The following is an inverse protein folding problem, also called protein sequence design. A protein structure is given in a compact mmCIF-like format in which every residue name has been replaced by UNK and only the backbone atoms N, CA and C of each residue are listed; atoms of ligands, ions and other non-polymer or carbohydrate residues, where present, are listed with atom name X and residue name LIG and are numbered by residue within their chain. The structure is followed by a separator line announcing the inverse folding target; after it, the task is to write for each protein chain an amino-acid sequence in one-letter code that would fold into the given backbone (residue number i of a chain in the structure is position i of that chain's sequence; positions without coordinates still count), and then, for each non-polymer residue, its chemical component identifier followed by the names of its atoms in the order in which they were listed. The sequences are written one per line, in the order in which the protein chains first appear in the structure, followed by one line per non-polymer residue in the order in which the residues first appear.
data_IF_373157541681
#
_entry.id   IF_373157541681
#
_cell.length_a   1.000
_cell.length_b   1.000
_cell.length_c   1.000
_cell.angle_alpha   90.00
_cell.angle_beta   90.00
_cell.angle_gamma   90.00
#
_symmetry.space_group_name_H-M   'P 1'
#
loop_
_entity.id
_entity.type
_entity.pdbx_description
1 polymer ?
#
# COMPACT_ATOMS: atom_id res chain seq x y z
N UNK A 1 -35.38 -12.51 4.31
CA UNK A 1 -33.82 -12.87 5.07
C UNK A 1 -33.45 -11.67 3.88
N UNK A 2 -32.69 -10.56 5.04
CA UNK A 2 -31.66 -9.65 4.09
C UNK A 2 -30.65 -9.94 3.73
N UNK A 3 -29.96 -8.87 2.75
CA UNK A 3 -28.75 -8.98 2.13
C UNK A 3 -27.56 -8.99 3.76
N UNK A 4 -28.32 -7.85 4.10
CA UNK A 4 -27.38 -7.27 5.69
C UNK A 4 -27.58 -9.08 6.91
N UNK A 5 -28.33 -9.57 6.67
CA UNK A 5 -28.74 -10.58 7.83
C UNK A 5 -27.41 -11.91 7.22
N UNK A 6 -27.76 -12.30 5.99
CA UNK A 6 -26.70 -12.64 5.13
C UNK A 6 -25.17 -12.64 5.56
N UNK A 7 -25.01 -11.22 4.81
CA UNK A 7 -23.27 -11.50 5.29
C UNK A 7 -22.78 -11.07 6.87
N UNK A 8 -23.43 -10.71 7.70
CA UNK A 8 -23.37 -10.39 9.29
C UNK A 8 -23.06 -12.14 9.54
N UNK A 9 -24.38 -13.03 9.23
CA UNK A 9 -23.77 -14.57 9.33
C UNK A 9 -22.64 -15.11 8.59
N UNK A 10 -22.03 -14.66 7.19
CA UNK A 10 -21.06 -15.02 6.89
C UNK A 10 -19.90 -14.60 7.59
N UNK A 11 -19.48 -12.85 8.41
CA UNK A 11 -19.09 -12.69 8.71
C UNK A 11 -18.55 -13.16 10.10
N UNK A 12 -19.53 -13.23 10.92
CA UNK A 12 -19.50 -14.33 12.41
C UNK A 12 -18.92 -15.51 12.09
N UNK A 13 -19.82 -16.46 11.02
CA UNK A 13 -18.62 -17.59 10.68
C UNK A 13 -17.43 -18.01 10.31
N UNK A 14 -16.76 -16.79 9.58
CA UNK A 14 -15.41 -16.39 8.90
C UNK A 14 -14.61 -15.87 9.94
N UNK A 15 -14.82 -15.11 10.93
CA UNK A 15 -14.28 -14.43 11.52
C UNK A 15 -13.52 -15.89 12.52
N UNK A 16 -14.55 -16.18 13.31
CA UNK A 16 -13.54 -17.37 13.85
C UNK A 16 -12.69 -16.73 15.44
N UNK A 17 -13.91 -15.79 15.69
CA UNK A 17 -13.26 -15.13 17.30
C UNK A 17 -12.56 -14.09 17.06
N UNK A 18 -11.50 -13.67 16.06
CA UNK A 18 -11.02 -12.90 15.25
C UNK A 18 -11.48 -11.26 15.03
N UNK A 19 -10.82 -10.11 14.52
CA UNK A 19 -11.44 -8.97 14.42
C UNK A 19 -11.09 -8.91 13.16
N UNK A 20 -11.91 -9.54 11.89
CA UNK A 20 -12.60 -9.53 10.31
C UNK A 20 -13.07 -8.55 9.77
N UNK A 21 -12.81 -7.27 9.84
CA UNK A 21 -13.91 -5.98 8.92
C UNK A 21 -13.88 -6.28 7.43
N UNK A 22 -15.41 -7.40 7.29
CA UNK A 22 -14.93 -8.05 5.65
C UNK A 22 -15.70 -7.26 5.05
N UNK A 23 -16.62 -5.95 5.30
CA UNK A 23 -17.28 -5.01 4.89
C UNK A 23 -16.40 -4.51 4.92
N UNK A 24 -15.45 -3.49 5.21
CA UNK A 24 -14.20 -3.00 4.86
C UNK A 24 -13.65 -3.33 4.04
N UNK A 25 -12.99 -4.31 4.28
CA UNK A 25 -12.18 -5.39 2.66
C UNK A 25 -13.51 -5.62 1.74
N UNK A 26 -14.67 -5.74 1.16
CA UNK A 26 -15.17 -5.23 0.26
C UNK A 26 -15.45 -3.64 -0.64
N UNK A 27 -15.29 -2.77 0.85
CA UNK A 27 -15.33 -1.47 -0.13
C UNK A 27 -13.97 -1.67 -0.24
N UNK A 28 -12.80 -2.03 -0.06
CA UNK A 28 -11.75 -1.91 -0.56
C UNK A 28 -11.53 -2.28 -1.23
N UNK A 29 -11.62 -3.44 -1.52
CA UNK A 29 -11.68 -3.78 -3.35
C UNK A 29 -12.93 -3.28 -4.42
N UNK A 30 -13.23 -2.90 -3.83
CA UNK A 30 -14.95 -2.39 -4.95
C UNK A 30 -14.01 -0.61 -5.33
N UNK A 31 -13.43 -0.17 -4.46
CA UNK A 31 -12.58 0.98 -4.55
C UNK A 31 -11.74 1.04 -5.54
N UNK A 32 -10.93 -0.27 -5.33
CA UNK A 32 -9.13 -0.54 -6.07
C UNK A 32 -10.20 -0.95 -7.48
N UNK A 33 -10.74 -1.73 -7.44
CA UNK A 33 -11.53 -1.76 -9.09
C UNK A 33 -12.23 -0.68 -9.07
N UNK A 34 -12.54 -0.03 -9.24
CA UNK A 34 -12.98 1.80 -9.43
C UNK A 34 -12.09 1.96 -9.96
N UNK A 35 -10.91 2.31 -8.71
CA UNK A 35 -9.73 3.03 -9.72
C UNK A 35 -8.99 2.50 -10.53
N UNK A 36 -8.67 1.58 -10.73
CA UNK A 36 -8.66 0.38 -12.16
C UNK A 36 -9.27 0.81 -12.88
N UNK A 37 -10.56 0.53 -13.04
CA UNK A 37 -11.61 0.67 -14.01
C UNK A 37 -11.10 2.59 -14.31
N UNK A 38 -11.55 3.79 -13.37
CA UNK A 38 -11.44 4.40 -13.74
C UNK A 38 -10.10 4.73 -15.26
N UNK A 39 -8.66 4.40 -14.22
CA UNK A 39 -7.41 4.53 -14.43
C UNK A 39 -7.25 4.01 -16.22
N UNK A 40 -8.49 2.61 -16.22
CA UNK A 40 -8.18 2.19 -17.89
C UNK A 40 -9.02 3.15 -18.40
N UNK A 41 -10.28 3.54 -18.33
CA UNK A 41 -11.19 4.32 -19.39
C UNK A 41 -10.60 5.59 -19.24
N UNK A 42 -9.85 6.11 -18.52
CA UNK A 42 -9.43 7.48 -19.05
C UNK A 42 -7.85 7.20 -19.65
N UNK A 43 -7.11 5.94 -20.05
CA UNK A 43 -6.10 5.48 -20.93
C UNK A 43 -6.93 4.96 -22.44
N UNK A 44 -7.98 4.08 -22.18
CA UNK A 44 -8.73 4.16 -23.43
C UNK A 44 -8.89 5.65 -24.36
N UNK A 45 -9.47 6.70 -23.58
CA UNK A 45 -9.84 8.02 -23.99
C UNK A 45 -9.18 8.62 -24.00
N UNK A 46 -8.05 8.92 -23.90
CA UNK A 46 -6.27 9.29 -23.92
C UNK A 46 -6.15 8.60 -25.30
N UNK A 47 -6.03 7.73 -25.76
CA UNK A 47 -5.39 6.76 -26.85
C UNK A 47 -4.20 6.15 -26.18
N UNK A 48 -3.94 6.15 -25.05
CA UNK A 48 -2.81 5.48 -24.50
C UNK A 48 -2.57 4.46 -25.00
N UNK A 49 -1.15 4.10 -25.49
CA UNK A 49 -0.62 3.01 -25.95
C UNK A 49 -0.10 2.39 -24.70
N UNK A 50 -0.63 0.81 -24.58
CA UNK A 50 0.02 0.12 -23.54
C UNK A 50 1.68 -0.40 -23.98
N UNK A 51 2.02 -0.42 -23.00
CA UNK A 51 3.71 -1.25 -23.28
C UNK A 51 3.62 -2.99 -23.84
N UNK A 52 4.13 -2.74 -25.03
CA UNK A 52 4.56 -4.30 -25.37
C UNK A 52 5.39 -5.39 -24.44
N UNK A 53 6.40 -4.60 -23.11
CA UNK A 53 7.15 -5.31 -22.64
C UNK A 53 7.61 -4.33 -21.60
N UNK A 54 7.72 -4.96 -20.47
CA UNK A 54 8.63 -4.29 -19.33
C UNK A 54 9.83 -4.61 -19.58
N UNK A 55 10.90 -3.46 -19.72
CA UNK A 55 11.67 -3.88 -19.39
C UNK A 55 12.55 -3.83 -17.50
N UNK A 56 13.32 -4.55 -17.75
CA UNK A 56 14.01 -5.05 -16.57
C UNK A 56 14.48 -4.17 -15.61
N UNK A 57 14.64 -2.60 -15.69
CA UNK A 57 14.85 -1.66 -15.30
C UNK A 57 13.36 -0.88 -14.42
N UNK A 58 12.52 -1.11 -15.51
CA UNK A 58 11.30 -0.85 -15.08
C UNK A 58 11.36 -1.77 -13.88
N UNK A 59 10.99 -2.99 -14.42
CA UNK A 59 11.11 -4.03 -12.76
C UNK A 59 11.33 -3.50 -11.57
N UNK A 60 12.82 -3.34 -11.82
CA UNK A 60 13.41 -3.25 -10.80
C UNK A 60 13.34 -2.08 -9.94
N UNK A 61 13.58 -1.21 -10.72
CA UNK A 61 12.87 0.62 -10.02
C UNK A 61 11.43 0.21 -9.54
N UNK A 62 10.29 -0.07 -10.22
CA UNK A 62 9.03 -0.67 -9.84
C UNK A 62 9.25 -1.05 -7.97
N UNK A 63 9.57 -2.46 -8.12
CA UNK A 63 9.85 -3.42 -7.02
C UNK A 63 10.81 -2.53 -5.88
N UNK A 64 11.31 -1.53 -5.84
CA UNK A 64 12.33 -0.75 -4.88
C UNK A 64 11.17 0.33 -4.80
N UNK A 65 10.49 1.06 -5.50
CA UNK A 65 10.07 1.97 -5.14
C UNK A 65 9.04 1.50 -4.01
N UNK A 66 8.26 0.47 -4.89
CA UNK A 66 6.85 -0.23 -3.92
C UNK A 66 7.30 -0.73 -2.84
N UNK A 67 8.64 -1.13 -2.57
CA UNK A 67 8.76 -1.74 -0.72
C UNK A 67 9.11 -0.58 -0.08
N UNK A 68 9.79 0.62 -0.80
CA UNK A 68 10.34 1.91 -0.09
C UNK A 68 8.88 2.69 -0.21
N UNK A 69 7.97 3.29 -0.96
CA UNK A 69 6.68 3.30 -0.74
C UNK A 69 5.75 2.90 0.53
N UNK A 70 5.80 1.54 0.37
CA UNK A 70 4.89 1.09 1.36
C UNK A 70 5.38 0.65 2.79
N UNK A 71 6.59 1.05 3.00
CA UNK A 71 7.55 1.25 4.65
C UNK A 71 7.16 2.61 4.45
N UNK A 72 7.60 3.62 3.99
CA UNK A 72 7.25 4.92 4.23
C UNK A 72 5.81 4.86 5.18
N UNK A 73 5.04 4.72 3.93
CA UNK A 73 3.79 4.95 4.22
C UNK A 73 3.26 4.28 5.42
N UNK A 74 3.51 2.98 5.89
CA UNK A 74 3.10 2.18 6.88
C UNK A 74 3.99 2.04 8.25
N UNK A 75 4.89 2.54 8.02
CA UNK A 75 5.81 2.62 9.22
C UNK A 75 6.53 3.31 9.68
N UNK A 76 7.05 4.67 8.69
CA UNK A 76 8.47 5.40 9.09
C UNK A 76 7.02 6.39 10.12
N UNK A 77 8.07 7.06 11.24
CA UNK A 77 7.84 7.57 12.32
C UNK A 77 7.21 9.43 11.79
N UNK A 78 7.60 10.02 10.34
CA UNK A 78 7.16 10.92 10.69
C UNK A 78 5.90 10.63 9.28
N UNK A 79 5.23 9.78 9.18
CA UNK A 79 3.99 9.46 8.86
C UNK A 79 3.27 8.51 9.54
N UNK A 80 3.32 8.83 10.83
CA UNK A 80 2.26 8.39 11.88
C UNK A 80 1.36 9.56 12.07
N UNK A 81 1.21 10.61 11.14
CA UNK A 81 0.39 11.82 11.28
C UNK A 81 -0.97 11.51 10.40
N UNK A 82 -0.52 10.65 9.59
CA UNK A 82 -1.30 10.06 8.90
C UNK A 82 -2.20 8.68 9.25
N UNK A 83 -1.50 7.81 9.92
CA UNK A 83 -2.06 6.98 10.69
C UNK A 83 -2.61 6.91 12.00
N UNK A 84 -2.60 8.08 12.89
CA UNK A 84 -2.85 8.18 14.16
C UNK A 84 -4.26 8.42 14.06
N UNK A 85 -5.20 8.36 13.53
CA UNK A 85 -6.90 8.63 13.34
C UNK A 85 -7.12 6.86 13.37
N UNK A 86 -6.57 5.64 13.16
CA UNK A 86 -6.36 4.73 12.92
C UNK A 86 -5.78 4.14 13.46
N UNK A 87 -4.53 4.29 14.05
CA UNK A 87 -3.97 3.24 15.37
C UNK A 87 -3.54 3.94 16.30
N UNK A 88 -2.34 3.05 17.55
CA UNK A 88 -2.19 3.33 18.51
C UNK A 88 -0.76 3.29 18.41
N UNK A 89 -0.07 4.07 18.86
CA UNK A 89 1.13 3.90 18.99
C UNK A 89 1.68 2.74 20.11
N UNK A 90 2.68 1.81 19.77
CA UNK A 90 3.26 0.82 20.54
C UNK A 90 4.70 0.89 20.99
N UNK A 91 5.53 0.86 19.93
CA UNK A 91 7.02 1.16 20.49
C UNK A 91 7.61 1.61 19.21
N UNK A 92 9.16 2.74 19.25
CA UNK A 92 10.07 2.37 18.18
C UNK A 92 10.34 1.35 17.59
N UNK A 93 10.60 1.05 16.63
CA UNK A 93 10.88 -0.16 16.03
C UNK A 93 12.33 -0.47 14.43
N UNK A 94 13.13 1.34 14.85
CA UNK A 94 14.35 1.02 14.76
C UNK A 94 14.55 1.89 12.79
N UNK A 95 15.40 2.19 12.41
CA UNK A 95 15.78 2.29 11.23
C UNK A 95 14.82 3.78 11.00
N UNK A 96 14.35 5.08 11.81
CA UNK A 96 13.38 6.00 12.19
C UNK A 96 11.36 4.97 10.75
N UNK A 97 11.16 3.65 12.05
CA UNK A 97 9.99 3.08 11.94
C UNK A 97 9.24 3.04 13.60
N UNK A 98 8.31 2.49 13.02
CA UNK A 98 7.24 2.74 14.62
C UNK A 98 6.49 1.64 14.48
N UNK A 99 6.44 0.48 15.55
CA UNK A 99 5.23 -0.29 15.86
C UNK A 99 4.04 0.27 16.08
N UNK A 100 3.06 0.05 15.64
CA UNK A 100 1.11 0.36 16.06
C UNK A 100 0.22 -0.91 15.76
N UNK A 101 -0.74 -0.22 16.37
CA UNK A 101 -1.98 -1.52 16.27
C UNK A 101 -3.45 -0.74 15.99
N UNK A 102 -3.80 -1.33 15.01
CA UNK A 102 -4.80 -0.95 14.64
C UNK A 102 -5.75 -1.26 15.73
N UNK A 103 -6.75 0.62 15.40
CA UNK A 103 -7.61 0.84 16.58
C UNK A 103 -9.01 1.13 15.85
N UNK A 104 -9.95 0.65 16.74
CA UNK A 104 -11.86 1.06 15.91
C UNK A 104 -11.83 -0.19 15.60
N UNK A 105 -13.52 -0.32 15.08
CA UNK A 105 -14.15 -1.41 14.40
C UNK A 105 -14.70 -0.80 12.93
N UNK A 106 -15.12 -1.66 11.99
CA UNK A 106 -15.45 -1.62 10.71
C UNK A 106 -14.55 -1.20 9.63
N UNK A 107 -15.06 -0.05 9.13
CA UNK A 107 -14.31 0.87 7.74
C UNK A 107 -12.91 1.08 8.63
N UNK A 108 -12.74 1.64 9.96
CA UNK A 108 -11.59 2.19 10.24
C UNK A 108 -11.11 1.11 10.53
N UNK A 109 -11.26 0.47 10.49
CA UNK A 109 -10.62 -1.30 11.10
C UNK A 109 -9.60 -1.45 9.92
N UNK A 110 -10.62 -1.79 8.51
CA UNK A 110 -10.12 -1.48 7.56
C UNK A 110 -9.20 -0.86 6.92
N UNK A 111 -9.50 0.54 7.15
CA UNK A 111 -8.22 1.47 6.73
C UNK A 111 -6.84 1.30 7.51
N UNK A 112 -6.85 0.73 8.43
CA UNK A 112 -6.14 0.94 10.13
C UNK A 112 -5.16 -0.07 8.87
N UNK A 113 -5.67 -1.42 8.81
CA UNK A 113 -4.92 -2.30 8.57
C UNK A 113 -4.29 -2.04 6.85
N UNK A 114 -5.25 -1.24 6.27
CA UNK A 114 -4.53 -0.87 5.01
C UNK A 114 -3.19 0.53 5.02
N UNK A 115 -3.30 0.89 5.88
CA UNK A 115 -2.14 1.81 6.47
C UNK A 115 -1.37 1.86 7.22
N UNK A 116 -1.30 0.38 8.03
CA UNK A 116 -0.47 -0.25 8.60
C UNK A 116 0.51 -1.49 8.00
N UNK A 117 -0.25 -2.30 7.09
CA UNK A 117 0.40 -3.37 7.05
C UNK A 117 1.13 -2.90 4.79
N UNK A 118 2.52 -3.21 5.19
CA UNK A 118 3.12 -3.00 4.01
C UNK A 118 2.80 -3.76 2.77
N UNK A 119 2.07 -5.08 3.36
CA UNK A 119 2.16 -5.58 2.04
C UNK A 119 0.43 -5.19 1.32
N UNK A 120 -0.73 -4.76 1.95
CA UNK A 120 -1.59 -4.45 1.80
C UNK A 120 -1.47 -3.12 0.46
N UNK A 121 -0.98 -2.07 1.42
CA UNK A 121 -0.53 -0.86 0.63
C UNK A 121 0.74 -1.26 -0.62
N UNK A 122 1.47 -1.95 -0.19
CA UNK A 122 2.29 -2.55 -1.82
C UNK A 122 1.61 -3.21 -3.08
N UNK A 123 0.52 -3.61 -2.81
CA UNK A 123 -0.75 -3.74 -4.08
C UNK A 123 -1.31 -2.27 -4.40
N UNK A 124 -1.69 -1.45 -3.54
CA UNK A 124 -2.11 -0.37 -4.09
C UNK A 124 -1.07 0.48 -5.08
N UNK A 125 0.19 0.43 -4.08
CA UNK A 125 1.11 1.52 -4.88
C UNK A 125 1.16 0.99 -6.02
N UNK A 126 2.04 -0.55 -6.26
CA UNK A 126 2.32 -1.36 -7.29
C UNK A 126 1.63 -0.66 -8.48
N UNK A 127 0.33 -0.51 -8.37
CA UNK A 127 -0.94 -0.52 -9.30
C UNK A 127 -1.05 1.22 -9.48
N UNK A 128 -0.78 2.25 -8.35
CA UNK A 128 -0.98 3.52 -9.15
C UNK A 128 0.51 3.46 -9.77
N UNK A 129 2.10 3.11 -9.63
CA UNK A 129 2.97 3.55 -10.27
C UNK A 129 2.87 2.49 -11.54
N UNK A 130 2.22 1.45 -11.64
CA UNK A 130 2.30 0.81 -12.92
C UNK A 130 1.03 1.86 -13.93
N UNK A 131 0.03 2.44 -13.61
CA UNK A 131 -0.76 2.89 -14.02
C UNK A 131 -0.19 4.78 -14.46
N UNK A 132 0.69 5.14 -13.05
CA UNK A 132 1.44 6.39 -13.88
C UNK A 132 1.90 5.95 -15.28
N UNK A 133 2.89 4.80 -15.23
CA UNK A 133 3.86 4.38 -16.19
C UNK A 133 2.84 4.39 -17.62
N UNK A 134 1.95 3.75 -17.38
CA UNK A 134 0.81 4.08 -18.54
C UNK A 134 0.74 5.91 -18.79
N UNK A 135 0.14 6.43 -18.15
CA UNK A 135 -0.60 7.51 -17.94
C UNK A 135 0.34 9.09 -18.02
N UNK A 136 1.84 8.82 -17.53
CA UNK A 136 2.55 9.96 -17.29
C UNK A 136 3.64 9.70 -17.07
N UNK A 137 4.37 8.40 -17.79
CA UNK A 137 5.65 7.74 -18.01
C UNK A 137 7.48 8.05 -17.12
N UNK A 138 6.61 9.52 -17.66
CA UNK A 138 8.61 10.39 -17.30
C UNK A 138 8.21 10.72 -16.24
N UNK A 139 7.29 11.32 -15.32
CA UNK A 139 6.92 12.03 -14.05
C UNK A 139 7.04 10.45 -13.05
N UNK A 140 6.11 9.26 -13.62
CA UNK A 140 6.37 8.32 -12.36
C UNK A 140 8.09 7.75 -12.59
N UNK A 141 8.48 7.50 -13.90
CA UNK A 141 10.07 7.00 -13.43
C UNK A 141 10.44 8.14 -13.08
N UNK A 142 10.64 9.21 -12.56
CA UNK A 142 11.27 10.15 -12.02
C UNK A 142 11.01 10.15 -10.40
N UNK A 143 10.10 9.95 -10.51
CA UNK A 143 9.47 9.28 -8.47
C UNK A 143 10.07 7.84 -8.29
N UNK A 144 10.16 7.37 -9.23
CA UNK A 144 11.00 5.41 -9.01
C UNK A 144 11.62 5.59 -8.86
N UNK A 145 12.92 6.10 -9.68
CA UNK A 145 13.75 6.63 -9.75
C UNK A 145 14.21 7.13 -7.86
N UNK A 146 13.77 8.03 -7.59
CA UNK A 146 14.16 8.80 -6.67
C UNK A 146 13.85 7.74 -4.89
N UNK A 147 12.14 7.17 -5.19
CA UNK A 147 12.44 6.26 -4.47
C UNK A 147 12.83 5.01 -4.06
N UNK A 148 13.07 4.46 -5.56
CA UNK A 148 14.72 3.24 -5.69
C UNK A 148 15.95 3.45 -4.84
N UNK A 149 16.71 4.72 -5.09
CA UNK A 149 17.39 5.82 -4.45
C UNK A 149 17.59 5.91 -3.24
N UNK A 150 16.30 5.84 -2.48
CA UNK A 150 16.44 6.15 -1.30
C UNK A 150 16.09 5.27 -0.08
N UNK A 151 15.38 4.01 -0.97
CA UNK A 151 15.38 2.38 -0.54
C UNK A 151 17.00 1.83 -0.65
N UNK A 152 18.06 1.84 -1.50
CA UNK A 152 19.19 1.71 -1.56
C UNK A 152 19.92 2.00 -0.26
N UNK A 153 19.75 3.62 -0.37
CA UNK A 153 20.54 4.67 0.83
C UNK A 153 20.03 3.45 2.13
N UNK A 154 18.89 3.37 2.29
CA UNK A 154 18.38 2.41 3.65
C UNK A 154 18.97 1.40 3.80
N UNK A 155 19.42 0.79 3.10
CA UNK A 155 19.85 -0.68 3.03
C UNK A 155 21.28 -0.35 3.16
N UNK A 156 22.05 0.59 2.80
CA UNK A 156 23.47 0.84 2.79
C UNK A 156 23.86 1.52 4.13
N UNK A 157 22.65 1.80 4.73
CA UNK A 157 22.76 2.67 6.31
C UNK A 157 23.14 1.65 7.49
N UNK A 158 21.77 0.68 7.31
CA UNK A 158 21.85 -0.32 7.95
C UNK A 158 22.78 -1.53 7.80
N UNK A 159 23.46 -1.64 6.28
CA UNK A 159 25.09 -2.80 6.12
C UNK A 159 25.83 -2.15 6.35
N UNK A 160 26.14 -0.74 7.05
CA UNK A 160 27.28 -0.26 7.77
C UNK A 160 26.92 -0.19 9.02
N UNK A 161 25.80 -0.24 9.86
CA UNK A 161 25.25 0.02 11.33
C UNK A 161 25.63 -1.32 11.49
N UNK A 162 25.87 -2.43 10.64
CA UNK A 162 25.80 -3.99 10.96
C UNK A 162 27.16 -4.55 10.73
N UNK A 163 28.08 -3.84 9.81
CA UNK A 163 29.52 -4.19 9.77
C UNK A 163 29.95 -3.24 10.96
N UNK A 164 29.47 -2.38 12.16
CA UNK A 164 30.21 -1.59 13.17
C UNK A 164 30.09 -2.47 14.14
N UNK A 165 29.14 -3.61 14.24
CA UNK A 165 28.70 -4.68 15.17
C UNK A 165 30.28 -5.44 15.26
#
# INVERSE_FOLDING_TARGET
MSIAESFERAQLAYADGERRPLFGYLASLCSYGALVGVATAVGRHRGTRLPQRFTPDDIILLALATHKSSRLLTKSSITSVLRAPFTRFEEPAGAAEVKETVRGHGVRHAVGELVTCPFCSGVWIAGALTAGLVLAPRATRLVMTALSAVAVSDWLHLAYDAARE
#
